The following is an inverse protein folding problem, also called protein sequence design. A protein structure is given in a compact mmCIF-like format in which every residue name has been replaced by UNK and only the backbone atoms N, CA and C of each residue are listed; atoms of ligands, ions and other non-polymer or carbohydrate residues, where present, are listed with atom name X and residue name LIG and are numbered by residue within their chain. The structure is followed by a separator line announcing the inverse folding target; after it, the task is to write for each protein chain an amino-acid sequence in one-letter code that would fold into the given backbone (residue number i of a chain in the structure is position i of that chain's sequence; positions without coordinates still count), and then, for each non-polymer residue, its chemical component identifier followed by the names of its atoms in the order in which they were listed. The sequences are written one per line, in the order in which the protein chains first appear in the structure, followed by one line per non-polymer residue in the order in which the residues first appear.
data_IF_180453704290
#
_entry.id   IF_180453704290
#
_cell.length_a   1.000
_cell.length_b   1.000
_cell.length_c   1.000
_cell.angle_alpha   90.00
_cell.angle_beta   90.00
_cell.angle_gamma   90.00
#
_symmetry.space_group_name_H-M   'P 1'
#
loop_
_entity.id
_entity.type
_entity.pdbx_description
1 polymer ?
#
# COMPACT_ATOMS: atom_id res chain seq x y z
N UNK A 1 8.99 28.25 17.03
CA UNK A 1 9.44 27.09 17.27
C UNK A 1 8.43 25.69 18.04
N UNK A 2 7.09 26.13 18.89
CA UNK A 2 6.46 25.74 18.82
C UNK A 2 5.35 24.49 17.89
N UNK A 3 4.92 25.49 16.24
CA UNK A 3 4.25 25.19 15.09
C UNK A 3 5.26 24.00 14.72
N UNK A 4 6.68 23.75 14.62
CA UNK A 4 7.38 23.16 13.64
C UNK A 4 7.11 21.72 14.42
N UNK A 5 6.96 21.39 15.76
CA UNK A 5 6.63 20.25 16.86
C UNK A 5 5.93 19.54 16.75
N UNK A 6 5.01 20.61 16.09
CA UNK A 6 3.43 20.22 15.98
C UNK A 6 3.22 19.47 14.28
N UNK A 7 4.16 20.10 13.70
CA UNK A 7 3.90 19.43 12.43
C UNK A 7 4.88 17.67 12.48
N UNK A 8 5.79 17.68 13.29
CA UNK A 8 6.55 16.44 13.21
C UNK A 8 5.38 15.32 13.88
N UNK A 9 5.14 16.24 14.61
CA UNK A 9 4.00 14.49 15.79
C UNK A 9 3.02 14.27 14.87
N UNK A 10 2.20 15.61 13.96
CA UNK A 10 1.38 15.31 13.24
C UNK A 10 1.90 14.00 11.96
N UNK A 11 2.97 14.21 11.55
CA UNK A 11 3.38 13.39 10.26
C UNK A 11 3.62 11.78 10.64
N UNK A 12 4.30 11.79 12.24
CA UNK A 12 4.71 10.62 12.91
C UNK A 12 3.13 9.99 13.60
N UNK A 13 2.32 10.70 13.38
CA UNK A 13 1.03 10.17 13.67
C UNK A 13 0.06 9.61 12.29
N UNK A 14 0.11 10.18 11.28
CA UNK A 14 0.01 9.59 9.45
C UNK A 14 0.81 8.44 9.45
N UNK A 15 2.10 8.58 9.66
CA UNK A 15 2.46 7.69 9.36
C UNK A 15 2.21 5.96 9.95
N UNK A 16 2.01 6.47 11.16
CA UNK A 16 2.12 5.04 12.16
C UNK A 16 0.38 4.47 11.68
N UNK A 17 -0.39 5.19 11.59
CA UNK A 17 -2.13 4.88 10.65
C UNK A 17 -2.15 4.43 9.44
N UNK A 18 -1.40 5.00 8.84
CA UNK A 18 -1.22 4.74 7.23
C UNK A 18 0.46 4.54 6.63
N UNK A 19 -0.03 3.05 6.19
CA UNK A 19 1.39 2.52 6.24
C UNK A 19 1.74 3.02 4.71
N UNK A 20 3.16 3.22 4.50
CA UNK A 20 3.47 4.18 3.12
C UNK A 20 3.55 5.64 3.28
N UNK A 21 2.72 5.87 4.83
CA UNK A 21 3.17 7.47 4.30
C UNK A 21 4.14 7.90 3.97
N UNK A 22 5.31 8.67 3.12
CA UNK A 22 6.62 9.33 2.87
C UNK A 22 7.13 10.42 3.54
N UNK A 23 8.55 10.54 3.71
CA UNK A 23 8.97 11.90 4.23
C UNK A 23 9.91 12.19 2.72
N UNK A 24 10.72 13.42 2.83
CA UNK A 24 11.56 13.98 2.20
C UNK A 24 12.71 12.40 2.21
N UNK A 25 13.25 11.70 2.72
CA UNK A 25 14.41 11.01 2.67
C UNK A 25 13.64 9.12 2.20
N UNK A 26 12.40 9.27 2.01
CA UNK A 26 11.84 8.32 1.54
C UNK A 26 12.64 7.49 0.02
N UNK A 27 13.07 6.23 0.34
CA UNK A 27 14.01 5.84 -0.88
C UNK A 27 13.08 5.67 -1.44
N UNK A 28 13.50 5.28 -2.81
CA UNK A 28 12.83 4.88 -4.25
C UNK A 28 12.29 3.28 -3.85
N UNK A 29 13.19 2.49 -3.25
CA UNK A 29 12.91 0.84 -3.00
C UNK A 29 11.51 1.08 -1.69
N UNK A 30 11.24 2.23 -0.88
CA UNK A 30 10.25 1.90 -0.04
C UNK A 30 9.12 2.61 -0.84
N UNK A 31 9.72 4.15 -1.69
CA UNK A 31 8.46 3.81 -2.15
C UNK A 31 7.52 3.02 -3.06
N UNK A 32 8.44 1.96 -3.74
CA UNK A 32 8.12 1.26 -4.61
C UNK A 32 7.29 0.09 -3.77
N UNK A 33 7.75 0.06 -3.37
CA UNK A 33 7.16 -1.53 -2.34
C UNK A 33 6.18 -0.94 -1.65
N UNK A 34 5.80 0.21 -1.14
CA UNK A 34 4.40 0.33 -0.67
C UNK A 34 3.11 0.71 -2.24
N UNK A 35 3.82 1.01 -2.91
CA UNK A 35 2.50 1.06 -4.26
C UNK A 35 2.48 -0.09 -4.58
N UNK A 36 3.48 -0.93 -4.75
CA UNK A 36 3.05 -2.65 -5.32
C UNK A 36 2.21 -3.57 -3.83
N UNK A 37 2.30 -3.38 -3.00
CA UNK A 37 1.75 -3.67 -1.47
C UNK A 37 0.07 -3.38 -1.83
N UNK A 38 -0.22 -2.09 -2.06
CA UNK A 38 -1.46 -1.17 -1.86
C UNK A 38 -2.21 -1.89 -3.65
N UNK A 39 -1.08 -2.15 -4.47
CA UNK A 39 -1.66 -2.52 -5.78
C UNK A 39 -2.40 -4.13 -5.65
N UNK A 40 -1.44 -5.00 -4.88
CA UNK A 40 -1.79 -6.35 -4.91
C UNK A 40 -3.04 -5.96 -3.55
N UNK A 41 -3.04 -5.45 -2.72
CA UNK A 41 -4.27 -5.76 -1.88
C UNK A 41 -5.42 -5.29 -2.34
N UNK A 42 -5.50 -4.07 -3.68
CA UNK A 42 -6.66 -3.71 -4.58
C UNK A 42 -6.75 -5.07 -5.00
N UNK A 43 -6.16 -5.90 -5.46
CA UNK A 43 -6.31 -7.07 -6.75
C UNK A 43 -7.01 -8.20 -5.85
N UNK A 44 -6.54 -8.12 -4.90
CA UNK A 44 -7.24 -9.54 -4.04
C UNK A 44 -8.42 -9.39 -3.37
N UNK A 45 -8.68 -7.61 -3.13
CA UNK A 45 -9.50 -6.99 -2.09
C UNK A 45 -11.02 -6.97 -2.72
N UNK A 46 -10.49 -6.50 -4.56
CA UNK A 46 -12.06 -6.27 -5.48
C UNK A 46 -12.30 -7.50 -6.12
N UNK A 47 -13.44 -7.98 -5.87
CA UNK A 47 -14.17 -9.17 -6.44
C UNK A 47 -13.42 -9.69 -7.69
N UNK A 48 -14.18 -8.71 -8.48
CA UNK A 48 -13.72 -8.25 -9.96
C UNK A 48 -12.26 -8.27 -10.86
N UNK A 49 -11.61 -7.51 -10.24
CA UNK A 49 -10.31 -7.72 -10.23
C UNK A 49 -9.69 -9.22 -10.48
N UNK A 50 -9.86 -9.38 -8.58
CA UNK A 50 -9.59 -11.23 -8.66
C UNK A 50 -9.97 -12.29 -9.61
N UNK A 51 -11.53 -11.61 -10.14
CA UNK A 51 -12.02 -12.86 -11.13
C UNK A 51 -11.48 -12.64 -12.39
N UNK A 52 -10.95 -11.21 -12.82
CA UNK A 52 -10.22 -11.46 -13.53
C UNK A 52 -8.46 -11.78 -14.07
N UNK A 53 -8.04 -11.42 -12.91
CA UNK A 53 -7.01 -12.65 -13.06
C UNK A 53 -6.83 -14.16 -12.97
N UNK A 54 -7.29 -14.50 -12.11
CA UNK A 54 -8.30 -16.05 -12.18
C UNK A 54 -8.69 -16.43 -13.18
N UNK A 55 -8.95 -15.41 -14.43
CA UNK A 55 -9.44 -16.15 -15.32
C UNK A 55 -8.51 -16.09 -16.54
N UNK A 56 -7.44 -14.97 -16.33
CA UNK A 56 -6.55 -14.51 -16.98
C UNK A 56 -5.42 -15.90 -17.05
N UNK A 57 -5.01 -15.88 -15.68
CA UNK A 57 -3.98 -16.99 -15.46
C UNK A 57 -4.32 -18.16 -15.23
N UNK A 58 -5.89 -18.70 -15.33
CA UNK A 58 -6.63 -20.29 -15.79
C UNK A 58 -6.19 -20.72 -14.37
N UNK A 59 -6.32 -20.59 -13.20
CA UNK A 59 -6.17 -20.50 -11.98
C UNK A 59 -7.25 -20.60 -10.83
N UNK A 60 -7.48 -21.18 -9.97
CA UNK A 60 -8.48 -20.92 -9.21
C UNK A 60 -8.39 -19.87 -8.30
N UNK A 61 -9.31 -19.07 -7.97
CA UNK A 61 -9.25 -17.77 -7.10
C UNK A 61 -8.31 -17.88 -5.59
N UNK A 62 -8.83 -18.96 -5.24
CA UNK A 62 -8.12 -19.49 -4.13
C UNK A 62 -6.58 -18.66 -4.27
N UNK A 63 -5.94 -19.83 -5.13
CA UNK A 63 -4.81 -19.57 -5.34
C UNK A 63 -4.46 -18.48 -6.02
N UNK A 64 -4.59 -17.38 -6.75
CA UNK A 64 -3.76 -16.25 -7.21
C UNK A 64 -4.40 -15.05 -6.10
N UNK A 65 -4.77 -15.84 -4.84
CA UNK A 65 -5.11 -15.25 -3.61
C UNK A 65 -4.42 -15.35 -2.87
N UNK A 66 -3.20 -16.83 -2.75
CA UNK A 66 -2.85 -17.11 -1.74
C UNK A 66 -1.26 -17.95 -2.12
#
# INVERSE_FOLDING_TARGET
MTDRYTIHSQLEHLQSKYIGTGHADTTKWEWLVNQHRDSYCSYMGHFDLLNYFAIAENESKARVRF
#
